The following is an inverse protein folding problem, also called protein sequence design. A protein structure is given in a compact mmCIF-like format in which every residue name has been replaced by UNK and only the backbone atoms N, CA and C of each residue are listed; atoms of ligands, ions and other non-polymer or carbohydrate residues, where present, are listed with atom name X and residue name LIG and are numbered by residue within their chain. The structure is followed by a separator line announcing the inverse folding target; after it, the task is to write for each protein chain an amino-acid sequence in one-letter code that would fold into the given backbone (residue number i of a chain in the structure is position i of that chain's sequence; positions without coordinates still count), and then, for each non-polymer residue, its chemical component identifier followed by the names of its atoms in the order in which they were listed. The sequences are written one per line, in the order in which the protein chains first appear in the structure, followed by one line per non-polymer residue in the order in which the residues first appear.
data_IF_276188199463
#
_entry.id   IF_276188199463
#
_cell.length_a   1.000
_cell.length_b   1.000
_cell.length_c   1.000
_cell.angle_alpha   90.00
_cell.angle_beta   90.00
_cell.angle_gamma   90.00
#
_symmetry.space_group_name_H-M   'P 1'
#
loop_
_entity.id
_entity.type
_entity.pdbx_description
1 polymer ?
#
# COMPACT_ATOMS: atom_id res chain seq x y z
N UNK A 1 32.80 0.71 -1.43
CA UNK A 1 31.29 -0.41 -1.25
C UNK A 1 30.18 0.61 -2.43
N UNK A 2 29.85 0.56 -3.25
CA UNK A 2 28.49 1.36 -3.90
C UNK A 2 27.46 1.16 -3.20
N UNK A 3 26.88 2.11 -2.94
CA UNK A 3 26.04 1.98 -1.99
C UNK A 3 25.13 1.44 -2.68
N UNK A 4 24.13 0.45 -2.29
CA UNK A 4 22.89 -0.07 -2.94
C UNK A 4 21.77 1.12 -3.33
N UNK A 5 21.32 2.06 -3.67
CA UNK A 5 20.70 3.01 -4.05
C UNK A 5 19.14 1.76 -3.92
N UNK A 6 18.93 1.80 -3.02
CA UNK A 6 17.65 1.20 -2.81
C UNK A 6 16.93 1.34 -3.42
N UNK A 7 16.18 0.31 -4.58
CA UNK A 7 15.13 0.04 -5.42
C UNK A 7 13.71 1.06 -4.27
N UNK A 8 13.48 2.37 -5.32
CA UNK A 8 12.08 3.07 -4.92
C UNK A 8 10.94 1.94 -5.06
N UNK A 9 10.17 1.58 -4.24
CA UNK A 9 9.34 1.05 -3.66
C UNK A 9 8.11 1.24 -4.64
N UNK A 10 7.79 0.32 -5.57
CA UNK A 10 7.00 0.78 -6.80
C UNK A 10 5.94 1.88 -6.94
N UNK A 11 4.99 1.16 -5.68
CA UNK A 11 4.31 2.16 -5.10
C UNK A 11 4.95 4.13 -5.14
N UNK A 12 5.73 4.34 -4.35
CA UNK A 12 5.88 5.68 -4.29
C UNK A 12 6.85 6.28 -5.84
N UNK A 13 6.85 5.31 -6.99
CA UNK A 13 7.37 5.57 -8.51
C UNK A 13 6.13 5.81 -8.82
N UNK A 14 4.90 4.66 -8.61
CA UNK A 14 3.87 5.79 -9.40
C UNK A 14 2.91 6.27 -8.68
N UNK A 15 3.14 7.00 -7.43
CA UNK A 15 2.93 8.17 -6.74
C UNK A 15 3.45 9.32 -7.10
N UNK A 16 5.01 9.14 -7.40
CA UNK A 16 5.42 10.66 -7.92
C UNK A 16 4.86 10.67 -9.29
N UNK A 17 4.98 9.64 -10.47
CA UNK A 17 4.28 9.63 -11.64
C UNK A 17 2.54 10.48 -11.57
N UNK A 18 2.03 9.92 -10.43
CA UNK A 18 0.52 10.95 -10.57
C UNK A 18 1.10 11.97 -10.23
N UNK A 19 1.84 12.17 -9.22
CA UNK A 19 2.07 14.19 -9.15
C UNK A 19 2.50 14.51 -9.89
N UNK A 20 3.35 13.77 -11.17
CA UNK A 20 3.96 15.20 -12.04
C UNK A 20 2.58 14.74 -12.89
N UNK A 21 1.61 14.01 -13.31
CA UNK A 21 0.98 14.47 -13.68
C UNK A 21 -0.67 15.42 -14.14
N UNK A 22 -0.42 15.55 -12.68
CA UNK A 22 -1.54 16.64 -11.93
C UNK A 22 -0.44 17.89 -11.86
N UNK A 23 0.75 18.13 -12.40
CA UNK A 23 1.52 19.57 -12.53
C UNK A 23 1.26 20.35 -13.57
N UNK A 24 0.99 21.58 -13.25
CA UNK A 24 1.18 22.30 -14.40
C UNK A 24 1.98 22.35 -15.15
N UNK A 25 3.12 22.47 -14.75
CA UNK A 25 4.57 22.72 -15.34
C UNK A 25 5.32 21.75 -16.41
N UNK A 26 4.30 20.56 -16.01
CA UNK A 26 5.13 19.14 -16.77
C UNK A 26 4.15 19.20 -18.37
N UNK A 27 5.06 19.10 -19.56
CA UNK A 27 4.72 19.68 -20.69
C UNK A 27 3.90 18.30 -21.48
N UNK A 28 3.11 18.55 -22.41
CA UNK A 28 1.62 18.08 -22.79
C UNK A 28 2.51 16.47 -23.15
N UNK A 29 3.34 16.63 -23.79
CA UNK A 29 4.21 15.29 -24.73
C UNK A 29 4.64 14.08 -23.47
N UNK A 30 5.37 14.88 -22.33
CA UNK A 30 5.85 14.50 -21.06
C UNK A 30 4.46 13.24 -20.56
N UNK A 31 3.40 14.16 -20.05
CA UNK A 31 2.10 13.79 -19.54
C UNK A 31 1.36 12.53 -20.17
N UNK A 32 1.92 12.49 -21.64
CA UNK A 32 1.12 11.20 -22.80
C UNK A 32 1.70 10.16 -21.92
N UNK A 33 3.65 10.20 -21.94
CA UNK A 33 4.56 9.13 -21.92
C UNK A 33 4.10 8.61 -20.39
N UNK A 34 3.86 9.88 -19.33
CA UNK A 34 2.80 8.96 -18.25
C UNK A 34 2.16 8.19 -18.07
N UNK A 35 0.87 9.19 -18.67
CA UNK A 35 -0.12 8.17 -18.16
C UNK A 35 -0.03 6.85 -18.86
N UNK A 36 0.87 6.76 -20.23
CA UNK A 36 1.26 5.23 -20.46
C UNK A 36 2.15 4.43 -19.04
N UNK A 37 2.81 4.58 -18.80
CA UNK A 37 3.28 4.30 -17.71
C UNK A 37 2.83 3.52 -16.53
N UNK A 38 1.85 4.74 -16.29
CA UNK A 38 1.17 4.76 -15.34
C UNK A 38 -0.60 3.68 -15.26
N UNK A 39 -0.55 3.44 -16.77
CA UNK A 39 -1.69 3.16 -16.81
C UNK A 39 -1.36 1.42 -16.89
N UNK A 40 0.14 1.14 -17.46
CA UNK A 40 0.89 -0.35 -17.28
C UNK A 40 1.00 -0.62 -16.00
N UNK A 41 1.21 -0.03 -15.02
CA UNK A 41 1.43 0.02 -13.81
C UNK A 41 -0.17 -0.55 -13.24
N UNK A 42 -0.44 0.33 -12.72
CA UNK A 42 -2.14 -0.03 -12.75
C UNK A 42 -2.64 -0.91 -13.18
N UNK A 43 -2.47 -1.79 -14.48
CA UNK A 43 -2.95 -3.20 -14.94
C UNK A 43 -2.21 -4.13 -14.76
N UNK A 44 -0.61 -3.85 -14.14
CA UNK A 44 0.15 -5.11 -13.82
C UNK A 44 -0.13 -5.20 -12.49
N UNK A 45 -0.63 -4.80 -11.64
CA UNK A 45 -1.16 -5.01 -10.04
C UNK A 45 -2.61 -5.21 -9.77
N UNK A 46 -3.48 -4.95 -11.56
CA UNK A 46 -4.91 -4.70 -11.16
C UNK A 46 -5.48 -4.15 -9.97
N UNK A 47 -4.81 -2.69 -10.10
CA UNK A 47 -5.94 -1.65 -9.27
C UNK A 47 -6.71 -0.94 -9.36
N UNK A 48 -7.86 -1.69 -9.88
CA UNK A 48 -8.97 -1.42 -9.98
C UNK A 48 -9.37 0.21 -9.67
N UNK A 49 -9.83 -0.01 -8.47
CA UNK A 49 -9.76 1.55 -7.30
C UNK A 49 -9.90 2.48 -7.53
N UNK A 50 -7.94 2.84 -7.79
CA UNK A 50 -7.25 3.71 -8.44
C UNK A 50 -7.43 3.95 -10.00
N UNK A 51 -7.45 2.99 -10.80
CA UNK A 51 -8.25 3.19 -12.79
C UNK A 51 -9.67 3.89 -12.40
N UNK A 52 -10.26 3.46 -11.97
CA UNK A 52 -11.74 4.16 -11.50
C UNK A 52 -11.67 5.28 -11.09
N UNK A 53 -10.75 5.96 -10.03
CA UNK A 53 -10.09 7.20 -9.47
C UNK A 53 -9.74 8.45 -10.64
N UNK A 54 -8.89 7.56 -11.52
CA UNK A 54 -7.83 8.17 -12.23
C UNK A 54 -9.07 8.54 -13.89
N UNK A 55 -9.49 7.84 -13.65
CA UNK A 55 -10.77 7.85 -14.69
C UNK A 55 -11.59 9.01 -14.77
N UNK A 56 -12.39 8.51 -13.56
CA UNK A 56 -13.17 9.72 -13.43
C UNK A 56 -12.60 11.26 -12.85
N UNK A 57 -10.96 11.71 -12.81
CA UNK A 57 -10.76 12.74 -12.92
C UNK A 57 -10.12 12.70 -14.05
N UNK A 58 -10.52 12.34 -14.97
CA UNK A 58 -9.70 12.65 -16.75
C UNK A 58 -8.39 12.72 -17.04
N UNK A 59 -7.69 11.35 -15.88
CA UNK A 59 -6.36 11.44 -16.13
C UNK A 59 -6.23 10.11 -17.08
N UNK A 60 -6.85 9.19 -17.02
CA UNK A 60 -6.61 8.41 -17.79
C UNK A 60 -7.98 7.97 -18.62
N UNK A 61 -8.22 7.18 -19.95
CA UNK A 61 -8.86 7.25 -20.16
C UNK A 61 -9.51 5.35 -19.83
N UNK A 62 -11.01 5.22 -19.47
CA UNK A 62 -11.80 4.18 -18.89
C UNK A 62 -11.93 3.47 -20.08
N UNK A 63 -11.43 2.65 -19.82
CA UNK A 63 -11.68 1.17 -20.44
C UNK A 63 -12.40 0.16 -19.96
N UNK A 64 -13.83 -0.25 -20.39
CA UNK A 64 -15.01 -1.11 -19.39
C UNK A 64 -14.22 -2.62 -18.93
N UNK A 65 -13.81 -3.43 -20.07
CA UNK A 65 -13.32 -4.36 -20.72
C UNK A 65 -11.88 -5.11 -19.60
N UNK A 66 -11.05 -3.60 -19.44
CA UNK A 66 -9.55 -3.86 -18.73
C UNK A 66 -10.68 -4.03 -17.08
N UNK A 67 -11.35 -3.37 -16.83
CA UNK A 67 -11.91 -2.91 -15.52
C UNK A 67 -12.75 -3.89 -15.31
N UNK A 68 -13.56 -4.50 -15.96
CA UNK A 68 -14.29 -5.83 -15.46
C UNK A 68 -13.20 -7.01 -15.22
N UNK A 69 -12.00 -6.93 -16.22
CA UNK A 69 -10.83 -8.01 -16.28
C UNK A 69 -10.19 -7.92 -14.69
N UNK A 70 -9.80 -6.68 -14.25
CA UNK A 70 -9.23 -6.88 -12.87
C UNK A 70 -10.35 -7.00 -11.86
N UNK A 71 -11.35 -6.37 -11.95
CA UNK A 71 -12.19 -6.70 -11.06
C UNK A 71 -12.77 -8.49 -10.80
N UNK A 72 -12.81 -8.84 -11.43
CA UNK A 72 -13.11 -10.08 -12.18
C UNK A 72 -11.82 -11.42 -11.30
N UNK A 73 -10.63 -11.05 -11.57
CA UNK A 73 -9.51 -11.27 -10.66
C UNK A 73 -9.36 -10.60 -9.49
N UNK A 74 -9.84 -9.59 -9.08
CA UNK A 74 -9.70 -9.06 -7.65
C UNK A 74 -11.08 -10.08 -6.61
N UNK A 75 -11.91 -10.06 -7.49
CA UNK A 75 -13.13 -11.00 -6.59
C UNK A 75 -12.74 -12.68 -6.30
N UNK A 76 -11.64 -13.39 -7.67
CA UNK A 76 -11.47 -14.51 -7.17
C UNK A 76 -10.16 -14.63 -6.26
N UNK A 77 -9.06 -14.31 -5.84
CA UNK A 77 -8.17 -13.58 -5.39
C UNK A 77 -8.51 -13.39 -4.00
N UNK A 78 -9.94 -12.39 -3.55
CA UNK A 78 -10.21 -12.06 -2.49
C UNK A 78 -11.33 -13.65 -2.18
N UNK A 79 -11.71 -13.88 -2.76
CA UNK A 79 -12.85 -15.79 -2.59
C UNK A 79 -11.45 -16.56 -1.95
N UNK A 80 -10.42 -16.72 -2.36
CA UNK A 80 -9.14 -17.36 -1.93
C UNK A 80 -8.95 -16.92 -0.52
N UNK A 81 -8.74 -16.03 -0.55
CA UNK A 81 -7.56 -15.13 0.63
C UNK A 81 -9.01 -15.33 1.73
N UNK A 82 -10.15 -15.31 1.39
CA UNK A 82 -11.76 -15.69 2.39
C UNK A 82 -11.41 -17.06 2.71
N UNK A 83 -11.32 -18.12 2.18
CA UNK A 83 -11.29 -19.32 2.41
C UNK A 83 -9.99 -19.63 3.50
N UNK A 84 -8.89 -19.17 2.80
CA UNK A 84 -7.53 -18.88 3.93
C UNK A 84 -7.43 -18.52 4.90
N UNK A 85 -8.52 -17.55 5.07
CA UNK A 85 -8.47 -17.18 6.56
C UNK A 85 -9.27 -17.77 7.40
N UNK A 86 -10.87 -18.33 7.21
CA UNK A 86 -11.79 -19.52 7.24
C UNK A 86 -10.75 -20.70 7.53
N UNK A 87 -10.56 -21.18 7.01
CA UNK A 87 -9.24 -22.58 6.82
C UNK A 87 -8.56 -22.11 8.32
N UNK A 88 -7.72 -21.15 8.21
CA UNK A 88 -6.79 -20.79 9.36
C UNK A 88 -7.19 -20.40 10.94
N UNK A 89 -8.88 -20.18 10.65
CA UNK A 89 -9.45 -19.90 12.19
C UNK A 89 -9.98 -21.25 12.38
N UNK A 90 -10.51 -21.79 11.80
CA UNK A 90 -11.24 -23.02 12.22
C UNK A 90 -10.47 -24.71 12.42
N UNK A 91 -9.01 -24.51 11.66
CA UNK A 91 -8.29 -25.19 12.01
C UNK A 91 -6.26 -25.34 11.91
N UNK A 92 -6.16 -23.80 12.26
CA UNK A 92 -4.87 -23.96 12.63
C UNK A 92 -4.89 -22.98 13.54
N UNK A 93 -3.31 -22.74 13.79
CA UNK A 93 -3.35 -21.50 14.84
C UNK A 93 -2.58 -20.01 14.57
N UNK A 94 -2.91 -19.45 16.29
CA UNK A 94 -2.71 -18.00 15.75
C UNK A 94 -1.90 -17.07 14.83
N UNK A 95 -0.91 -17.97 14.51
CA UNK A 95 0.47 -17.39 13.67
C UNK A 95 -0.52 -17.58 12.52
N UNK A 96 -0.71 -18.90 11.91
CA UNK A 96 -1.01 -19.05 10.40
C UNK A 96 -2.50 -17.95 10.19
N UNK A 97 -3.75 -17.77 11.13
CA UNK A 97 -4.94 -16.53 11.14
C UNK A 97 -4.08 -15.52 10.80
N UNK A 98 -3.04 -15.29 12.21
CA UNK A 98 -2.44 -13.72 11.55
C UNK A 98 -2.29 -13.56 10.17
N UNK A 99 -0.86 -14.63 9.82
CA UNK A 99 -0.70 -14.25 8.13
C UNK A 99 -1.56 -14.41 7.22
N UNK A 100 -2.72 -15.02 7.44
CA UNK A 100 -3.66 -15.03 6.54
C UNK A 100 -4.50 -13.65 6.42
N UNK A 101 -4.48 -13.30 7.63
CA UNK A 101 -5.37 -11.63 7.55
C UNK A 101 -3.77 -10.88 6.63
N UNK A 102 -2.95 -10.78 7.20
CA UNK A 102 -2.02 -9.98 6.47
C UNK A 102 -1.77 -10.09 5.07
N UNK A 103 -1.62 -11.17 4.69
CA UNK A 103 -2.35 -11.59 3.18
C UNK A 103 -3.08 -10.99 2.66
N UNK A 104 -4.72 -10.52 3.20
CA UNK A 104 -5.49 -9.98 3.03
C UNK A 104 -5.16 -8.45 2.78
N UNK A 105 -4.51 -8.19 3.95
CA UNK A 105 -4.01 -6.59 4.08
C UNK A 105 -3.08 -5.80 3.14
N UNK A 106 -2.10 -7.05 2.75
CA UNK A 106 -0.77 -7.14 1.14
C UNK A 106 -1.51 -6.57 -0.05
N UNK A 107 -2.49 -7.55 -0.14
CA UNK A 107 -3.48 -7.64 -1.27
C UNK A 107 -4.14 -6.10 -1.83
N UNK A 108 -4.97 -5.96 -0.59
CA UNK A 108 -6.17 -4.38 -0.50
C UNK A 108 -4.68 -3.62 -0.84
N UNK A 109 -3.17 -3.70 -0.14
CA UNK A 109 -2.21 -2.48 -0.26
C UNK A 109 -2.27 -2.91 -1.98
N UNK A 110 -1.56 -3.99 -2.12
CA UNK A 110 -1.27 -4.08 -3.94
C UNK A 110 -2.54 -3.23 -4.84
N UNK A 111 -3.70 -3.87 -4.74
CA UNK A 111 -4.58 -3.51 -5.66
C UNK A 111 -4.63 -1.64 -5.57
N UNK A 112 -4.17 -0.82 -4.63
CA UNK A 112 -4.75 0.20 -3.75
C UNK A 112 -6.02 0.71 -3.78
N UNK A 113 -6.81 -0.42 -3.17
CA UNK A 113 -8.11 -0.36 -2.24
C UNK A 113 -7.40 0.16 -0.39
N UNK A 114 -7.32 1.40 -0.62
CA UNK A 114 -6.98 2.55 0.65
C UNK A 114 -7.74 1.54 1.94
N UNK A 115 -9.22 2.26 1.77
CA UNK A 115 -10.16 1.86 2.86
C UNK A 115 -10.19 0.45 3.38
N UNK A 116 -10.48 -0.65 2.28
CA UNK A 116 -10.07 -1.75 3.48
C UNK A 116 -8.85 -2.22 3.68
N UNK A 117 -7.89 -1.88 2.90
CA UNK A 117 -6.56 -2.06 3.55
C UNK A 117 -6.63 -1.82 5.08
N UNK A 118 -6.72 -0.37 5.33
CA UNK A 118 -7.06 0.46 6.49
C UNK A 118 -7.65 -0.46 7.23
N UNK A 119 -9.08 -0.94 7.19
CA UNK A 119 -9.57 -1.53 7.60
C UNK A 119 -8.85 -3.21 8.03
N UNK A 120 -8.58 -3.99 7.31
CA UNK A 120 -8.12 -5.20 7.47
C UNK A 120 -6.84 -4.94 8.50
N UNK A 121 -6.36 -3.92 7.89
CA UNK A 121 -4.63 -3.89 9.03
C UNK A 121 -5.27 -3.73 10.16
N UNK A 122 -6.10 -3.39 10.53
CA UNK A 122 -6.42 -2.74 12.15
C UNK A 122 -7.00 -4.61 12.40
N UNK A 123 -7.84 -5.40 11.64
CA UNK A 123 -8.11 -6.64 11.76
C UNK A 123 -6.73 -7.27 12.49
N UNK A 124 -6.15 -7.46 11.86
CA UNK A 124 -4.62 -8.03 11.13
C UNK A 124 -3.52 -7.68 12.84
N UNK A 125 -3.67 -6.25 13.39
CA UNK A 125 -3.03 -5.71 14.23
C UNK A 125 -3.50 -6.40 15.47
N UNK A 126 -4.68 -6.90 15.26
CA UNK A 126 -5.78 -7.42 17.12
C UNK A 126 -5.74 -8.69 16.71
N UNK A 127 -4.89 -9.15 16.11
CA UNK A 127 -4.54 -10.60 15.75
C UNK A 127 -3.01 -10.54 16.33
N UNK A 128 -2.23 -9.63 16.03
CA UNK A 128 -0.63 -9.83 16.08
C UNK A 128 -0.10 -9.55 18.09
N UNK A 129 0.80 -10.51 18.56
CA UNK A 129 1.06 -10.22 19.53
C UNK A 129 2.48 -9.58 19.39
N UNK A 130 2.98 -10.05 18.54
CA UNK A 130 4.73 -9.20 18.87
C UNK A 130 4.67 -7.86 17.99
N UNK A 131 5.66 -6.75 19.29
CA UNK A 131 5.72 -5.33 19.34
C UNK A 131 6.39 -5.37 18.00
N UNK A 132 7.52 -5.98 17.33
CA UNK A 132 8.25 -5.91 15.89
C UNK A 132 7.24 -6.04 14.42
N UNK A 133 6.22 -7.09 14.97
CA UNK A 133 5.13 -7.14 13.52
C UNK A 133 4.18 -6.43 13.92
N UNK A 134 3.50 -5.72 14.78
CA UNK A 134 2.66 -4.37 15.19
C UNK A 134 3.75 -3.60 14.46
N UNK A 135 4.84 -3.08 14.55
CA UNK A 135 5.66 -1.75 13.79
C UNK A 135 5.83 -2.42 12.19
N UNK A 136 5.78 -3.55 12.05
CA UNK A 136 5.70 -3.82 10.28
C UNK A 136 3.96 -3.04 9.75
N UNK A 137 3.24 -3.69 10.73
CA UNK A 137 1.87 -3.07 10.40
C UNK A 137 1.88 -1.65 10.20
N UNK A 138 2.37 -0.21 11.45
CA UNK A 138 2.48 1.24 10.71
C UNK A 138 3.09 1.05 10.07
N UNK A 139 4.16 0.59 9.47
CA UNK A 139 4.81 0.51 7.94
C UNK A 139 4.33 0.59 7.01
N UNK A 140 3.00 -0.35 7.05
CA UNK A 140 2.53 -0.30 5.83
C UNK A 140 1.34 0.54 5.81
N UNK A 141 0.70 1.14 7.02
CA UNK A 141 -0.05 1.72 7.08
C UNK A 141 0.31 3.51 6.42
N UNK A 142 1.83 3.63 6.75
CA UNK A 142 2.72 4.91 6.57
C UNK A 142 2.85 5.17 4.85
N UNK A 143 3.45 4.21 4.70
CA UNK A 143 3.61 3.54 2.68
C UNK A 143 2.11 4.05 2.18
N UNK A 144 0.95 3.47 2.53
CA UNK A 144 -0.31 3.94 1.92
C UNK A 144 -0.49 6.31 2.41
N UNK A 145 -0.44 6.38 3.61
CA UNK A 145 -0.42 7.45 4.09
C UNK A 145 0.50 8.45 2.79
N UNK A 146 1.59 7.84 2.25
CA UNK A 146 2.66 8.51 2.03
C UNK A 146 2.44 8.40 0.33
N UNK A 147 1.10 7.37 -0.38
CA UNK A 147 1.14 7.41 -1.22
C UNK A 147 -0.20 7.73 -1.60
N UNK A 148 -1.06 8.55 -1.09
CA UNK A 148 -2.43 9.20 -0.85
C UNK A 148 -1.72 10.60 -0.72
N UNK A 149 -1.34 10.69 0.06
CA UNK A 149 -0.40 11.95 1.02
C UNK A 149 -1.58 12.71 1.80
N UNK A 150 -1.50 11.91 2.94
CA UNK A 150 -2.82 11.59 3.92
C UNK A 150 -2.01 12.43 5.04
N UNK A 151 -1.70 13.50 5.24
CA UNK A 151 -1.01 13.63 6.17
C UNK A 151 -1.42 13.39 7.67
N UNK A 152 -2.58 13.54 8.01
CA UNK A 152 -3.41 12.89 9.27
C UNK A 152 -3.22 11.21 9.40
N UNK A 153 -3.21 10.72 8.67
CA UNK A 153 -2.92 9.50 8.66
C UNK A 153 -1.05 9.39 8.90
N UNK A 154 -0.58 9.47 7.98
CA UNK A 154 1.00 9.65 8.16
C UNK A 154 1.27 10.52 9.77
N UNK A 155 0.80 11.30 10.12
CA UNK A 155 1.17 11.92 11.56
C UNK A 155 0.48 10.55 13.05
N UNK A 156 -0.34 10.02 12.90
CA UNK A 156 -0.95 9.24 13.55
C UNK A 156 0.12 7.92 13.19
N UNK A 157 0.66 7.64 12.26
CA UNK A 157 1.33 6.30 12.49
C UNK A 157 2.39 6.59 12.73
N UNK A 158 3.15 8.05 12.46
CA UNK A 158 4.66 7.99 13.20
C UNK A 158 4.40 8.08 14.83
N UNK A 159 3.59 8.79 15.29
CA UNK A 159 3.03 8.86 16.88
C UNK A 159 2.91 7.22 17.14
N UNK A 160 1.96 6.56 16.36
CA UNK A 160 2.04 4.94 16.65
C UNK A 160 3.66 4.01 16.89
N UNK A 161 4.03 4.46 15.94
CA UNK A 161 5.51 3.82 15.29
C UNK A 161 6.55 4.47 16.87
N UNK A 162 6.09 5.63 17.52
CA UNK A 162 6.76 6.03 18.36
C UNK A 162 6.94 5.56 19.80
N UNK A 163 5.52 5.16 20.07
CA UNK A 163 5.33 4.28 21.20
C UNK A 163 5.37 3.15 21.60
N UNK A 164 5.43 2.30 19.78
CA UNK A 164 5.96 1.18 19.85
C UNK A 164 7.39 0.98 19.65
N UNK A 165 8.23 1.56 19.54
CA UNK A 165 9.59 2.31 20.10
C UNK A 165 9.96 2.31 21.19
N UNK A 166 8.81 2.71 22.32
CA UNK A 166 9.40 2.63 23.34
C UNK A 166 9.70 1.57 24.34
N UNK A 167 8.42 0.77 23.56
CA UNK A 167 7.56 -0.78 24.22
C UNK A 167 8.66 -1.78 23.88
N UNK A 168 9.48 -1.50 23.29
CA UNK A 168 10.62 -2.59 22.93
C UNK A 168 11.08 -3.09 21.23
N UNK A 169 10.69 -2.13 20.38
CA UNK A 169 11.27 -1.66 18.86
C UNK A 169 13.01 -2.39 18.69
N UNK A 170 12.71 -3.11 18.30
CA UNK A 170 14.03 -3.59 17.42
C UNK A 170 15.25 -2.71 16.77
N UNK A 171 16.33 -2.43 17.09
CA UNK A 171 17.53 -1.64 16.28
C UNK A 171 17.13 -1.55 14.63
N UNK A 172 16.58 -2.42 13.57
CA UNK A 172 16.71 -2.58 12.38
C UNK A 172 15.60 -1.35 12.56
N UNK A 173 14.05 -1.60 13.39
CA UNK A 173 12.75 -0.75 12.94
C UNK A 173 13.54 0.62 13.27
N UNK A 174 14.24 0.94 14.36
CA UNK A 174 14.58 2.15 14.25
C UNK A 174 15.11 2.62 12.94
N UNK A 175 16.06 2.51 11.82
CA UNK A 175 16.66 3.04 11.04
C UNK A 175 15.86 2.93 10.15
N UNK A 176 15.08 2.16 9.76
CA UNK A 176 13.47 2.27 8.89
C UNK A 176 12.44 3.11 8.91
N UNK A 177 12.53 3.50 10.34
CA UNK A 177 11.81 4.54 10.76
C UNK A 177 12.28 6.13 10.53
N UNK A 178 13.67 6.39 10.85
CA UNK A 178 14.64 7.39 10.79
C UNK A 178 14.12 7.66 9.26
N UNK A 179 14.24 6.50 8.13
CA UNK A 179 14.76 7.04 7.13
C UNK A 179 12.87 7.53 6.55
N UNK A 180 12.11 7.25 7.06
CA UNK A 180 10.63 7.78 6.66
C UNK A 180 10.17 9.20 7.31
N UNK A 181 11.20 9.22 8.38
CA UNK A 181 11.12 11.22 9.12
C UNK A 181 12.48 11.84 8.37
N UNK A 182 12.88 11.45 8.02
CA UNK A 182 14.52 11.95 6.54
C UNK A 182 13.40 12.58 5.55
N UNK A 183 12.57 12.22 5.10
CA UNK A 183 11.44 12.32 3.88
C UNK A 183 10.46 13.54 4.45
N UNK A 184 10.15 13.88 5.43
CA UNK A 184 9.96 15.18 5.91
C UNK A 184 10.30 16.20 5.95
N UNK A 185 11.53 16.36 5.97
CA UNK A 185 12.60 17.70 5.77
C UNK A 185 13.50 18.28 4.86
N UNK A 186 12.73 17.82 3.62
CA UNK A 186 13.76 17.89 2.20
C UNK A 186 12.38 18.99 1.78
#
# INVERSE_FOLDING_TARGET
MEGQEGTQQPQLVLAHKLFLLTHPDVQDIEKVRLREEVFTSVKADDMAPLYETLAAKSVLDMDQSVLDSMRAKIDEELKKLDEKIADAEENLGESEVREAHLAKSLFYIRIGDKEKALEQLKITESKTVAVGQKMDLVFYTLQLGFFYMDFDLISKSIDKAKKLFEEGGDWERKNRLKSFLKTKGS
#
